data_IF_195635689926
#
_entry.id   IF_195635689926
#
_cell.length_a   1.000
_cell.length_b   1.000
_cell.length_c   1.000
_cell.angle_alpha   90.00
_cell.angle_beta   90.00
_cell.angle_gamma   90.00
#
_symmetry.space_group_name_H-M   'P 1'
#
loop_
_entity.id
_entity.type
_entity.pdbx_description
1 polymer ?
#
# COMPACT_ATOMS: atom_id res chain seq x y z
N UNK A 1 -5.53 20.98 58.23
CA UNK A 1 -4.41 21.40 56.89
C UNK A 1 -3.62 20.20 56.82
N UNK A 2 -2.99 19.50 57.58
CA UNK A 2 -2.41 18.21 57.35
C UNK A 2 -2.91 17.42 56.46
N UNK A 3 -4.12 16.92 56.74
CA UNK A 3 -4.36 16.01 55.91
C UNK A 3 -4.53 16.02 54.56
N UNK A 4 -4.84 17.53 54.05
CA UNK A 4 -5.04 17.71 53.09
C UNK A 4 -3.53 18.31 52.03
N UNK A 5 -2.95 18.17 52.86
CA UNK A 5 -1.29 18.47 52.27
C UNK A 5 -0.38 16.82 51.81
N UNK A 6 -0.89 16.27 52.35
CA UNK A 6 -0.73 14.52 52.19
C UNK A 6 -1.05 13.86 51.07
N UNK A 7 -2.62 14.18 50.85
CA UNK A 7 -3.01 13.61 49.69
C UNK A 7 -2.83 14.38 48.54
N UNK A 8 -2.89 15.55 48.50
CA UNK A 8 -1.95 16.18 47.01
C UNK A 8 -0.61 15.74 46.82
N UNK A 9 0.50 15.29 48.08
CA UNK A 9 1.17 14.77 47.79
C UNK A 9 1.19 13.25 46.85
N UNK A 10 0.65 12.92 47.24
CA UNK A 10 0.11 11.72 46.99
C UNK A 10 0.10 11.39 45.90
N UNK A 11 -0.84 12.01 45.24
CA UNK A 11 -1.49 12.26 44.38
C UNK A 11 -0.06 12.70 43.10
N UNK A 12 0.97 13.89 43.44
CA UNK A 12 1.62 14.17 42.35
C UNK A 12 2.61 13.48 42.51
N UNK A 13 3.15 12.31 43.62
CA UNK A 13 4.02 10.70 43.46
C UNK A 13 3.72 9.90 42.34
N UNK A 14 1.79 9.85 42.46
CA UNK A 14 1.75 9.11 41.01
C UNK A 14 1.54 9.56 39.85
N UNK A 15 1.15 10.71 39.71
CA UNK A 15 1.42 11.44 38.69
C UNK A 15 2.85 10.92 38.19
N UNK A 16 3.64 11.48 39.34
CA UNK A 16 5.18 11.80 38.71
C UNK A 16 5.68 9.93 38.01
N UNK A 17 5.64 9.38 38.75
CA UNK A 17 5.85 7.65 38.71
C UNK A 17 4.86 7.57 37.51
N UNK A 18 3.82 7.54 37.07
CA UNK A 18 2.87 7.70 35.86
C UNK A 18 3.69 8.05 34.89
N UNK A 19 4.22 9.13 34.70
CA UNK A 19 4.54 9.64 33.44
C UNK A 19 6.10 9.24 33.36
N UNK A 20 6.79 8.73 34.60
CA UNK A 20 8.34 8.38 34.09
C UNK A 20 7.86 6.61 33.46
N UNK A 21 6.75 5.71 33.74
CA UNK A 21 6.45 4.76 33.60
C UNK A 21 5.99 5.22 31.94
N UNK A 22 5.28 6.08 31.72
CA UNK A 22 5.23 6.51 29.96
C UNK A 22 5.91 6.93 29.49
N UNK A 23 7.11 7.66 29.79
CA UNK A 23 8.28 7.95 29.13
C UNK A 23 9.07 6.79 28.48
N UNK A 24 9.71 6.22 29.51
CA UNK A 24 10.31 4.80 28.95
C UNK A 24 10.46 4.41 28.10
N UNK A 25 9.18 3.83 27.41
CA UNK A 25 9.01 2.94 26.81
C UNK A 25 8.94 3.85 25.21
N UNK A 26 8.41 4.80 25.70
CA UNK A 26 8.32 6.38 24.70
C UNK A 26 9.68 6.52 23.84
N UNK A 27 10.41 6.75 24.66
CA UNK A 27 12.18 6.78 24.74
C UNK A 27 12.62 5.82 23.76
N UNK A 28 12.12 4.45 24.28
CA UNK A 28 13.07 3.44 23.89
C UNK A 28 12.56 3.15 22.29
N UNK A 29 11.51 3.53 21.94
CA UNK A 29 10.68 3.34 20.59
C UNK A 29 11.36 4.52 19.92
N UNK A 30 11.42 6.06 20.03
CA UNK A 30 12.00 6.66 19.50
C UNK A 30 14.01 6.34 19.27
N UNK A 31 14.44 6.14 20.13
CA UNK A 31 15.48 5.12 20.04
C UNK A 31 15.79 4.50 18.89
N UNK A 32 14.56 3.38 19.11
CA UNK A 32 14.93 2.16 17.74
C UNK A 32 14.39 2.63 16.65
N UNK A 33 13.95 3.86 16.32
CA UNK A 33 13.43 4.28 15.15
C UNK A 33 13.89 5.12 14.49
N UNK A 34 14.87 5.69 15.69
CA UNK A 34 16.35 6.69 14.95
C UNK A 34 17.49 5.68 14.58
N UNK A 35 17.36 4.91 15.19
CA UNK A 35 18.85 3.78 15.19
C UNK A 35 18.62 3.02 13.55
N UNK A 36 17.04 3.00 13.54
CA UNK A 36 16.63 2.07 12.21
C UNK A 36 16.46 3.36 11.09
N UNK A 37 16.39 4.29 10.98
CA UNK A 37 16.12 5.40 10.19
C UNK A 37 17.66 5.60 10.00
N UNK A 38 18.50 5.85 11.03
CA UNK A 38 19.90 6.40 10.60
C UNK A 38 20.91 4.98 9.92
N UNK A 39 20.63 3.74 10.23
CA UNK A 39 21.21 2.63 9.79
C UNK A 39 20.62 2.54 8.05
N UNK A 40 19.17 2.58 8.00
CA UNK A 40 18.38 3.00 6.88
C UNK A 40 18.98 3.54 5.49
N UNK A 41 19.59 4.97 6.14
CA UNK A 41 20.04 6.16 5.48
C UNK A 41 21.81 5.99 5.07
N UNK A 42 21.99 4.98 6.32
CA UNK A 42 23.79 5.16 5.90
C UNK A 42 23.95 3.71 5.15
N UNK A 43 22.98 3.22 4.55
CA UNK A 43 22.89 2.00 4.01
C UNK A 43 22.48 2.29 2.50
N UNK A 44 21.59 3.56 2.34
CA UNK A 44 21.25 3.93 1.23
C UNK A 44 22.65 5.03 0.51
N UNK A 45 23.42 5.88 1.31
CA UNK A 45 24.62 6.24 0.83
C UNK A 45 25.62 5.75 0.52
N UNK A 46 25.99 4.29 1.34
CA UNK A 46 26.98 3.57 0.77
C UNK A 46 26.43 2.99 -0.76
N UNK A 47 24.93 2.43 -0.64
CA UNK A 47 24.80 2.01 -2.11
C UNK A 47 24.39 3.11 -2.97
N UNK A 48 24.41 4.45 -2.80
CA UNK A 48 24.75 5.40 -4.00
C UNK A 48 26.20 5.44 -4.18
N UNK A 49 27.08 5.55 -3.11
CA UNK A 49 28.74 5.22 -3.43
C UNK A 49 28.91 4.15 -4.42
N UNK A 50 28.50 3.42 -3.83
CA UNK A 50 29.10 1.75 -4.94
C UNK A 50 28.55 2.06 -6.40
N UNK A 51 27.26 2.80 -6.69
CA UNK A 51 26.45 2.67 -7.60
C UNK A 51 27.41 3.52 -8.74
N UNK A 52 28.50 4.45 -8.18
CA UNK A 52 29.01 5.34 -9.17
C UNK A 52 28.19 6.71 -8.90
N UNK A 53 27.80 6.81 -7.78
CA UNK A 53 27.02 8.36 -7.63
C UNK A 53 25.91 9.18 -8.86
N UNK A 54 26.09 7.88 -10.11
CA UNK A 54 25.33 8.24 -11.01
C UNK A 54 23.67 8.29 -10.83
N UNK A 55 22.91 8.87 -11.02
CA UNK A 55 21.19 8.42 -11.38
C UNK A 55 21.09 7.19 -12.42
N UNK A 56 20.26 6.55 -12.18
CA UNK A 56 20.00 5.16 -13.11
C UNK A 56 19.44 5.73 -14.53
N UNK A 57 19.91 5.70 -15.63
CA UNK A 57 19.16 5.98 -16.60
C UNK A 57 18.54 5.10 -17.45
N UNK A 58 17.27 5.49 -17.80
CA UNK A 58 16.59 3.90 -18.44
C UNK A 58 16.61 4.40 -19.84
N UNK A 59 16.25 3.00 -20.68
CA UNK A 59 16.02 3.06 -21.56
C UNK A 59 14.53 2.74 -22.17
N UNK A 60 14.22 3.62 -23.37
CA UNK A 60 12.65 3.44 -23.85
C UNK A 60 11.70 2.02 -23.78
N UNK A 61 13.13 1.08 -24.28
CA UNK A 61 12.57 -0.29 -23.88
C UNK A 61 12.53 -0.85 -22.43
N UNK A 62 12.69 -0.31 -21.65
CA UNK A 62 12.43 -0.53 -20.09
C UNK A 62 10.95 0.02 -19.84
N UNK A 63 10.87 1.33 -19.63
CA UNK A 63 9.36 1.41 -19.63
C UNK A 63 8.96 2.79 -20.62
N UNK A 64 8.40 1.87 -21.73
CA UNK A 64 8.41 3.27 -22.71
C UNK A 64 6.80 4.16 -22.44
N UNK A 65 5.93 4.27 -21.11
CA UNK A 65 5.63 5.02 -21.11
C UNK A 65 6.11 6.33 -20.28
N UNK A 66 7.15 6.12 -19.94
CA UNK A 66 8.19 7.35 -19.05
C UNK A 66 8.78 8.14 -20.50
N UNK A 67 8.94 7.79 -21.57
CA UNK A 67 9.24 8.46 -23.00
C UNK A 67 8.43 9.15 -23.42
N UNK A 68 7.02 9.04 -23.12
CA UNK A 68 6.02 9.71 -24.12
C UNK A 68 6.08 11.17 -23.49
N UNK A 69 5.83 12.15 -25.03
CA UNK A 69 6.28 13.56 -24.77
C UNK A 69 4.93 14.57 -23.52
N UNK A 70 4.00 13.87 -24.10
CA UNK A 70 3.01 14.84 -23.66
C UNK A 70 2.62 14.31 -22.13
N UNK A 71 2.70 15.31 -21.00
CA UNK A 71 2.77 14.94 -19.90
C UNK A 71 0.73 14.11 -19.65
N UNK A 72 0.15 14.86 -20.43
CA UNK A 72 -1.22 14.13 -20.08
C UNK A 72 -1.50 12.72 -20.26
N UNK A 73 -1.08 12.07 -21.75
CA UNK A 73 -0.82 10.93 -21.85
C UNK A 73 0.27 10.08 -21.04
N UNK A 74 1.32 10.36 -20.22
CA UNK A 74 1.95 9.70 -19.82
C UNK A 74 1.50 9.41 -18.56
N UNK A 75 1.04 10.12 -17.79
CA UNK A 75 -0.31 10.34 -16.66
C UNK A 75 -1.10 9.17 -16.74
N UNK A 76 -1.74 9.43 -17.65
CA UNK A 76 -3.07 7.92 -18.05
C UNK A 76 -2.29 6.81 -18.42
N UNK A 77 -1.07 6.73 -18.88
CA UNK A 77 -0.79 5.17 -19.05
C UNK A 77 0.22 4.58 -17.85
N UNK A 78 0.62 5.74 -17.05
CA UNK A 78 1.01 5.55 -15.63
C UNK A 78 -0.65 4.88 -14.63
N UNK A 79 -1.62 5.94 -14.75
CA UNK A 79 -2.73 5.14 -14.01
C UNK A 79 -3.47 4.15 -14.61
N UNK A 80 -3.10 3.40 -16.17
CA UNK A 80 -3.22 2.48 -16.47
C UNK A 80 -2.76 1.01 -15.79
N UNK A 81 -0.98 1.51 -15.76
CA UNK A 81 -0.42 0.58 -15.30
C UNK A 81 -0.56 0.28 -13.71
N UNK A 82 -1.08 1.18 -12.95
CA UNK A 82 -1.90 1.03 -11.43
C UNK A 82 -3.00 0.51 -11.81
N UNK A 83 -3.84 0.61 -12.56
CA UNK A 83 -5.15 -0.58 -12.67
C UNK A 83 -4.52 -2.00 -13.07
N UNK A 84 -3.77 -2.11 -13.78
CA UNK A 84 -2.75 -3.66 -13.94
C UNK A 84 -2.34 -3.98 -12.76
N UNK A 85 -1.49 -3.55 -12.11
CA UNK A 85 -1.05 -4.11 -10.84
C UNK A 85 -2.17 -4.48 -9.98
N UNK A 86 -3.11 -3.70 -9.77
CA UNK A 86 -4.18 -3.96 -9.19
C UNK A 86 -4.88 -5.25 -9.45
N UNK A 87 -5.12 -4.63 -10.64
CA UNK A 87 -5.62 -6.46 -11.29
C UNK A 87 -5.05 -7.74 -10.83
N UNK A 88 -3.40 -8.00 -11.15
CA UNK A 88 -2.56 -9.07 -10.81
C UNK A 88 -2.75 -9.25 -8.92
N UNK A 89 -3.14 -8.36 -7.89
CA UNK A 89 -3.47 -8.82 -7.00
C UNK A 89 -4.69 -9.52 -6.94
N UNK A 90 -5.64 -9.50 -7.46
CA UNK A 90 -6.97 -10.13 -7.49
C UNK A 90 -6.71 -11.12 -8.69
N UNK A 91 -6.14 -11.09 -10.27
CA UNK A 91 -5.87 -12.75 -10.80
C UNK A 91 -4.38 -12.32 -11.27
N UNK A 92 -3.29 -13.32 -10.35
CA UNK A 92 -2.27 -13.40 -11.12
C UNK A 92 -1.67 -14.35 -12.50
N UNK A 93 -3.04 -14.17 -13.42
CA UNK A 93 -3.10 -15.24 -14.81
C UNK A 93 -2.21 -14.54 -15.46
N UNK A 94 -1.68 -13.14 -15.45
CA UNK A 94 -1.08 -12.76 -16.66
C UNK A 94 0.04 -12.12 -16.20
N UNK A 95 0.80 -13.20 -15.65
CA UNK A 95 2.35 -13.13 -15.25
C UNK A 95 3.46 -13.25 -16.61
N UNK A 96 4.37 -12.03 -16.82
CA UNK A 96 5.94 -11.90 -17.18
C UNK A 96 6.91 -12.25 -16.52
N UNK A 97 7.93 -12.91 -17.25
CA UNK A 97 9.25 -12.80 -17.33
C UNK A 97 9.99 -11.17 -16.91
N UNK A 98 9.44 -10.63 -17.86
CA UNK A 98 9.49 -9.12 -18.02
C UNK A 98 8.96 -8.25 -18.46
N UNK A 99 8.23 -6.85 -17.83
CA UNK A 99 7.46 -6.51 -18.23
C UNK A 99 7.73 -5.43 -19.27
N UNK A 100 8.56 -5.40 -20.37
CA UNK A 100 9.46 -4.53 -20.74
C UNK A 100 8.66 -4.53 -22.87
N UNK A 101 9.74 -3.64 -23.46
CA UNK A 101 9.84 -4.12 -24.96
C UNK A 101 8.33 -3.43 -25.27
N UNK A 102 7.62 -2.69 -24.68
CA UNK A 102 5.99 -2.21 -24.99
C UNK A 102 5.16 -3.37 -25.05
N UNK A 103 5.01 -4.25 -24.41
CA UNK A 103 4.22 -5.65 -23.87
C UNK A 103 2.62 -5.18 -23.55
N UNK A 104 3.11 -3.51 -23.07
CA UNK A 104 1.64 -3.00 -22.44
C UNK A 104 1.83 -1.97 -23.44
N UNK A 105 0.89 -2.14 -24.46
CA UNK A 105 0.39 -0.99 -25.55
C UNK A 105 -0.11 0.04 -25.00
N UNK A 106 0.25 1.28 -25.69
CA UNK A 106 0.07 2.87 -24.99
C UNK A 106 -0.98 3.20 -25.23
N UNK A 107 -1.61 4.07 -24.00
CA UNK A 107 -2.87 4.16 -24.89
C UNK A 107 -2.67 6.07 -24.97
N UNK A 108 -3.01 5.80 -26.57
CA UNK A 108 -2.81 7.40 -27.46
C UNK A 108 -4.67 8.04 -27.45
N UNK A 109 -5.46 7.34 -27.07
CA UNK A 109 -6.59 8.06 -27.35
C UNK A 109 -7.30 7.79 -25.98
N UNK A 110 -8.32 8.90 -25.46
CA UNK A 110 -8.69 8.61 -24.50
C UNK A 110 -10.37 7.78 -24.56
N UNK A 111 -10.56 7.66 -25.44
CA UNK A 111 -11.76 6.58 -25.71
C UNK A 111 -11.59 5.18 -25.46
N UNK A 112 -10.27 4.55 -25.60
CA UNK A 112 -9.91 3.72 -25.38
C UNK A 112 -10.68 2.88 -24.25
N UNK A 113 -11.44 1.85 -24.31
CA UNK A 113 -12.19 1.12 -23.20
C UNK A 113 -11.17 0.76 -21.83
N UNK A 114 -9.86 0.97 -22.13
CA UNK A 114 -8.96 0.52 -21.01
C UNK A 114 -8.95 1.77 -20.33
N UNK A 115 -9.70 3.12 -20.92
CA UNK A 115 -9.65 4.26 -20.10
C UNK A 115 -11.01 4.23 -18.52
N UNK A 116 -11.73 2.97 -18.86
CA UNK A 116 -12.73 2.31 -18.07
C UNK A 116 -12.40 1.71 -16.99
N UNK A 117 -11.42 1.18 -17.27
CA UNK A 117 -10.48 0.48 -16.17
C UNK A 117 -9.58 1.07 -14.98
N UNK A 118 -8.86 2.33 -15.18
CA UNK A 118 -8.85 3.28 -14.42
C UNK A 118 -9.66 3.98 -13.68
N UNK A 119 -10.66 4.23 -14.42
CA UNK A 119 -12.15 5.48 -13.57
C UNK A 119 -12.49 4.02 -12.66
N UNK A 120 -12.89 2.39 -13.32
CA UNK A 120 -13.43 1.71 -11.90
C UNK A 120 -12.09 1.56 -11.23
N UNK A 121 -10.67 1.48 -11.46
CA UNK A 121 -9.57 1.37 -10.15
C UNK A 121 -9.76 2.80 -9.20
N UNK A 122 -10.06 3.89 -9.57
CA UNK A 122 -10.00 5.27 -8.72
C UNK A 122 -11.20 5.11 -8.22
N UNK A 123 -12.42 4.98 -8.90
CA UNK A 123 -14.04 4.88 -7.79
C UNK A 123 -13.98 3.82 -7.16
N UNK A 124 -13.09 2.29 -6.83
CA UNK A 124 -12.92 1.64 -5.36
C UNK A 124 -11.83 2.28 -5.03
N UNK A 125 -11.17 2.84 -5.09
CA UNK A 125 -9.92 3.26 -4.01
C UNK A 125 -10.69 4.26 -3.67
N UNK A 126 -11.20 5.42 -4.06
CA UNK A 126 -11.75 6.43 -4.13
C UNK A 126 -12.55 6.46 -2.65
N UNK A 127 -13.55 5.41 -2.95
CA UNK A 127 -15.05 4.81 -2.24
C UNK A 127 -14.31 4.40 -0.98
N UNK A 128 -13.58 3.13 -1.02
CA UNK A 128 -12.52 2.79 0.30
C UNK A 128 -11.87 4.11 0.86
N UNK A 129 -11.27 5.18 0.84
CA UNK A 129 -10.86 6.06 1.57
C UNK A 129 -11.95 6.69 1.95
N UNK A 130 -12.87 7.26 1.20
CA UNK A 130 -14.27 8.19 1.75
C UNK A 130 -14.99 7.12 2.52
N UNK A 131 -15.00 5.81 2.67
CA UNK A 131 -15.56 5.23 4.06
C UNK A 131 -14.68 5.12 4.98
N UNK A 132 -13.24 5.21 4.87
CA UNK A 132 -12.43 5.55 6.12
C UNK A 132 -12.63 7.18 6.79
N UNK A 133 -12.66 8.07 6.02
CA UNK A 133 -12.67 9.07 6.20
C UNK A 133 -14.44 9.96 6.93
N UNK A 134 -14.92 8.94 6.50
CA UNK A 134 -16.74 9.23 7.11
C UNK A 134 -16.84 8.94 8.76
N UNK A 135 -16.37 7.57 8.66
CA UNK A 135 -16.72 6.13 9.42
C UNK A 135 -16.04 7.06 10.79
N UNK A 136 -17.06 7.13 11.43
CA UNK A 136 -16.38 7.55 13.24
C UNK A 136 -14.98 6.58 13.76
N UNK A 137 -14.09 6.52 14.63
CA UNK A 137 -13.00 6.36 14.53
C UNK A 137 -13.28 4.75 15.64
N UNK A 138 -13.62 3.77 14.91
CA UNK A 138 -14.20 2.77 14.91
C UNK A 138 -12.79 1.65 14.62
N UNK A 139 -12.79 0.01 15.81
CA UNK A 139 -11.18 -0.61 15.55
C UNK A 139 -11.43 -1.15 13.63
N UNK A 140 -12.48 -0.87 13.27
CA UNK A 140 -12.86 -1.55 11.96
C UNK A 140 -12.23 -0.23 10.67
N UNK A 141 -12.28 0.77 11.05
CA UNK A 141 -11.52 2.00 10.24
C UNK A 141 -10.89 1.82 10.25
N UNK A 142 -9.78 1.70 11.44
CA UNK A 142 -8.21 1.77 11.74
C UNK A 142 -8.31 0.44 10.79
N UNK A 143 -8.49 -0.74 11.16
CA UNK A 143 -8.08 -1.69 9.99
C UNK A 143 -7.71 -1.27 8.53
N UNK A 144 -8.97 -0.92 8.54
CA UNK A 144 -9.24 -0.76 6.71
C UNK A 144 -7.84 0.37 6.58
N UNK A 145 -8.24 1.31 7.58
CA UNK A 145 -6.95 2.44 7.11
C UNK A 145 -5.29 1.85 7.25
N UNK A 146 -5.05 0.79 7.78
CA UNK A 146 -4.15 0.22 7.97
C UNK A 146 -3.34 -0.68 6.68
N UNK A 147 -4.63 -1.44 6.22
CA UNK A 147 -4.33 -2.47 5.46
C UNK A 147 -4.18 -1.28 3.74
N UNK A 148 -4.85 -0.39 3.84
CA UNK A 148 -4.82 0.70 2.59
C UNK A 148 -3.63 1.81 2.39
N UNK A 149 -2.66 1.43 3.74
CA UNK A 149 -1.67 2.33 4.01
C UNK A 149 -0.55 1.54 3.30
N UNK A 150 -0.64 0.03 3.66
CA UNK A 150 0.28 -0.91 3.84
C UNK A 150 0.11 -1.28 1.90
N UNK A 151 -1.22 -1.20 1.43
CA UNK A 151 -1.01 -1.29 -0.17
C UNK A 151 -0.43 -0.09 -0.66
N UNK A 152 -0.86 1.51 -0.13
CA UNK A 152 -0.42 2.06 -1.10
C UNK A 152 1.04 2.49 -0.73
N UNK A 153 1.60 2.72 0.28
CA UNK A 153 2.81 3.27 0.86
C UNK A 153 4.06 2.51 0.20
N UNK A 154 3.71 1.24 0.09
CA UNK A 154 5.25 0.73 -0.46
C UNK A 154 5.00 0.67 -2.21
N UNK A 155 4.09 1.03 -2.51
CA UNK A 155 3.74 1.09 -4.06
C UNK A 155 4.14 2.10 -4.22
N UNK A 156 4.35 3.45 -3.46
CA UNK A 156 4.71 4.59 -4.28
C UNK A 156 6.37 5.14 -4.62
N UNK A 157 7.13 4.30 -4.28
CA UNK A 157 8.48 4.79 -4.64
C UNK A 157 8.34 3.97 -6.23
N UNK A 158 7.43 3.11 -6.41
CA UNK A 158 7.71 2.44 -7.74
C UNK A 158 6.67 3.04 -8.99
N UNK A 159 5.88 3.83 -8.64
CA UNK A 159 4.69 3.97 -9.07
C UNK A 159 5.05 5.30 -10.42
N UNK A 160 6.44 5.28 -10.35
CA UNK A 160 7.15 6.71 -11.16
C UNK A 160 6.40 7.94 -11.08
N UNK A 161 5.88 8.30 -9.82
CA UNK A 161 5.52 9.51 -9.39
C UNK A 161 6.70 10.68 -8.92
N UNK A 162 7.48 9.69 -8.09
CA UNK A 162 8.58 10.62 -7.65
C UNK A 162 10.20 10.37 -8.56
N UNK A 163 10.36 9.41 -8.75
CA UNK A 163 11.43 9.01 -9.54
C UNK A 163 10.68 8.29 -10.90
N UNK A 164 11.42 8.47 -11.98
CA UNK A 164 11.51 7.28 -12.96
C UNK A 164 12.21 5.80 -12.27
N UNK A 165 11.11 4.70 -13.25
CA UNK A 165 11.77 3.31 -12.99
C UNK A 165 11.55 2.62 -13.85
N UNK A 166 12.50 2.02 -14.22
CA UNK A 166 13.11 1.04 -15.55
C UNK A 166 12.29 -0.50 -15.49
N UNK A 167 11.31 -0.07 -15.22
CA UNK A 167 9.80 -1.40 -15.04
C UNK A 167 8.87 -0.68 -15.25
N UNK A 168 7.84 -1.41 -16.36
CA UNK A 168 6.40 -1.06 -16.33
C UNK A 168 6.25 -1.80 -15.41
N UNK A 169 5.85 -3.32 -14.85
CA UNK A 169 4.85 -3.94 -13.71
C UNK A 169 6.18 -4.69 -13.39
N UNK A 170 6.44 -5.02 -11.86
CA UNK A 170 7.24 -5.80 -11.06
C UNK A 170 6.12 -6.58 -10.09
N UNK A 171 6.33 -7.90 -10.30
CA UNK A 171 5.78 -8.69 -9.49
C UNK A 171 6.43 -8.22 -8.02
N UNK A 172 7.74 -7.97 -7.77
CA UNK A 172 8.29 -8.01 -6.45
C UNK A 172 7.93 -6.41 -5.75
N UNK A 173 7.23 -5.36 -6.40
CA UNK A 173 6.55 -4.39 -6.03
C UNK A 173 5.55 -4.85 -5.37
N UNK A 174 4.91 -6.04 -5.96
CA UNK A 174 2.95 -6.11 -5.29
C UNK A 174 3.54 -7.01 -3.84
N UNK A 175 4.94 -7.49 -3.82
CA UNK A 175 4.73 -8.08 -2.20
C UNK A 175 4.25 -7.49 -0.92
N UNK A 176 4.66 -6.38 -0.75
CA UNK A 176 4.45 -5.33 0.46
C UNK A 176 2.66 -4.87 0.20
N UNK A 177 2.41 -4.50 -0.67
CA UNK A 177 1.19 -4.63 -0.52
C UNK A 177 0.19 -5.52 -0.96
N UNK A 178 0.34 -6.56 -1.64
CA UNK A 178 -0.10 -8.04 -1.53
C UNK A 178 -0.66 -8.56 0.41
N UNK A 179 0.01 -8.35 0.94
CA UNK A 179 -0.34 -8.19 2.43
C UNK A 179 -1.44 -6.64 2.73
N UNK A 180 -1.22 -5.94 2.40
CA UNK A 180 -2.23 -4.90 2.49
C UNK A 180 -3.66 -5.09 2.35
N UNK A 181 -3.49 -6.25 0.65
CA UNK A 181 -4.83 -6.46 -0.27
C UNK A 181 -5.38 -7.40 0.64
N UNK A 182 -5.02 -8.29 1.18
CA UNK A 182 -5.16 -9.93 1.86
C UNK A 182 -5.67 -8.91 3.33
N UNK A 183 -5.37 -8.34 3.93
CA UNK A 183 -6.26 -7.63 5.30
C UNK A 183 -7.49 -7.18 4.64
N UNK A 184 -7.31 -6.28 3.48
CA UNK A 184 -8.47 -5.66 3.05
C UNK A 184 -10.05 -6.51 3.19
N UNK A 185 -9.11 -7.77 1.79
CA UNK A 185 -10.26 -8.84 1.29
C UNK A 185 -10.78 -9.58 2.80
N UNK A 186 -10.02 -9.64 4.04
CA UNK A 186 -10.48 -10.43 4.94
C UNK A 186 -11.45 -9.46 5.72
N UNK A 187 -11.06 -8.45 6.09
CA UNK A 187 -11.80 -7.46 6.87
C UNK A 187 -13.46 -7.43 5.97
N UNK A 188 -13.37 -7.66 4.34
CA UNK A 188 -14.34 -7.45 3.89
C UNK A 188 -15.19 -8.84 3.68
N UNK A 189 -14.87 -9.99 3.84
CA UNK A 189 -15.20 -10.90 3.71
C UNK A 189 -16.07 -11.25 4.68
N UNK A 190 -15.21 -10.93 6.04
CA UNK A 190 -15.82 -10.59 7.67
C UNK A 190 -17.28 -9.83 7.54
N UNK A 191 -16.95 -9.17 7.19
CA UNK A 191 -18.71 -8.11 7.02
C UNK A 191 -19.74 -8.52 6.13
N UNK A 192 -18.90 -8.63 4.77
CA UNK A 192 -20.22 -9.56 4.15
C UNK A 192 -20.74 -11.05 5.19
N UNK A 193 -20.11 -11.87 5.67
CA UNK A 193 -20.54 -12.49 6.23
C UNK A 193 -21.60 -12.43 7.55
N UNK A 194 -21.05 -11.00 7.68
CA UNK A 194 -22.19 -10.61 9.01
C UNK A 194 -23.89 -10.20 8.63
N UNK A 195 -23.50 -9.72 6.83
CA UNK A 195 -24.78 -8.91 6.32
C UNK A 195 -25.80 -10.10 5.80
N UNK A 196 -24.90 -11.40 5.37
CA UNK A 196 -25.72 -12.57 4.66
C UNK A 196 -25.82 -13.32 5.46
N UNK A 197 -27.09 -13.45 5.77
CA UNK A 197 -27.50 -15.06 6.68
C UNK A 197 -27.00 -16.61 6.13
N UNK A 198 -27.12 -16.29 4.96
CA UNK A 198 -26.34 -17.55 4.56
C UNK A 198 -24.79 -17.59 4.19
N UNK A 199 -24.21 -17.97 4.98
CA UNK A 199 -22.93 -18.17 5.27
C UNK A 199 -22.39 -19.41 4.63
N UNK A 200 -22.72 -20.11 4.31
CA UNK A 200 -22.28 -21.23 3.55
C UNK A 200 -22.42 -21.25 2.06
N UNK A 201 -23.57 -20.25 1.28
CA UNK A 201 -22.60 -19.17 0.22
C UNK A 201 -21.81 -18.70 0.06
N UNK A 202 -21.82 -17.84 0.75
CA UNK A 202 -20.06 -17.60 0.95
C UNK A 202 -18.99 -18.17 1.06
N UNK A 203 -18.85 -19.22 1.80
CA UNK A 203 -17.77 -19.82 2.19
C UNK A 203 -17.65 -20.72 0.54
N UNK A 204 -19.04 -21.21 0.01
CA UNK A 204 -19.05 -22.01 -0.68
C UNK A 204 -18.06 -21.20 -1.74
N UNK A 205 -18.80 -20.12 -2.47
CA UNK A 205 -17.92 -19.27 -2.88
C UNK A 205 -16.59 -18.93 -3.24
N UNK A 206 -16.17 -19.02 -1.78
CA UNK A 206 -14.55 -18.39 -1.80
C UNK A 206 -13.77 -20.03 -1.83
N UNK A 207 -14.28 -21.14 -1.49
CA UNK A 207 -13.87 -22.67 -2.09
C UNK A 207 -13.77 -22.65 -3.43
N UNK A 208 -14.56 -22.21 -4.10
CA UNK A 208 -14.76 -22.43 -5.77
C UNK A 208 -14.17 -21.29 -6.25
N UNK A 209 -13.64 -20.36 -6.05
CA UNK A 209 -12.69 -19.09 -6.34
C UNK A 209 -11.44 -19.81 -6.19
N UNK A 210 -11.20 -20.22 -4.48
CA UNK A 210 -9.19 -20.87 -4.02
C UNK A 210 -9.40 -22.32 -5.08
N UNK A 211 -10.43 -22.95 -5.43
CA UNK A 211 -10.19 -24.26 -6.56
C UNK A 211 -10.11 -24.01 -8.02
N UNK A 212 -11.03 -23.22 -8.26
CA UNK A 212 -10.47 -22.22 -9.09
C UNK A 212 -9.15 -21.96 -10.19
N UNK A 213 -8.73 -21.10 -9.14
CA UNK A 213 -7.27 -20.67 -9.07
C UNK A 213 -6.13 -21.28 -8.79
N UNK A 214 -6.44 -22.80 -8.32
CA UNK A 214 -5.21 -24.06 -7.96
C UNK A 214 -5.48 -25.00 -8.62
N UNK A 215 -6.88 -25.29 -9.68
CA UNK A 215 -6.97 -26.14 -11.18
C UNK A 215 -6.19 -25.52 -12.47
N UNK A 216 -6.09 -24.26 -12.10
CA UNK A 216 -5.26 -23.60 -13.61
C UNK A 216 -4.21 -23.09 -13.45
N UNK A 217 -3.47 -23.15 -11.60
CA UNK A 217 -1.76 -23.29 -11.62
C UNK A 217 -0.95 -24.28 -11.72
#
# INVERSE_FOLDING_TARGET
KSSLYLEKNKHLKKNLSENILREKPLKLLLLRQLILCLGGVIILIIRWYIMGRSLPTFQKVDNPASFIQDVFYRVVNYNYIYALNAWLLICPVWLCCDWSMGCIPLIDNILDKRCMVIAVFWTILGSLLISVLKSNRSTTSRSVLMSLTMLIVPFLPASNLFFQVGFVIAERVLYLPSAGFCMLIALGCRRLCLLYSNKMLLHFSLIVLILSFSFRS
#
